data_IF_007542724136
#
_entry.id   IF_007542724136
#
_cell.length_a   1.000
_cell.length_b   1.000
_cell.length_c   1.000
_cell.angle_alpha   90.00
_cell.angle_beta   90.00
_cell.angle_gamma   90.00
#
_symmetry.space_group_name_H-M   'P 1'
#
loop_
_entity.id
_entity.type
_entity.pdbx_description
1 polymer ?
#
# COMPACT_ATOMS: atom_id res chain seq x y z
N UNK A 1 21.81 28.09 16.86
CA UNK A 1 21.73 26.60 17.52
C UNK A 1 20.94 25.78 16.00
N UNK A 2 20.94 26.32 15.14
CA UNK A 2 19.59 25.80 14.33
C UNK A 2 20.32 24.54 13.07
N UNK A 3 21.58 24.91 12.57
CA UNK A 3 22.31 24.19 11.67
C UNK A 3 22.78 22.40 12.03
N UNK A 4 22.57 22.00 13.41
CA UNK A 4 23.22 20.91 13.90
C UNK A 4 21.96 19.34 13.54
N UNK A 5 20.49 19.89 13.51
CA UNK A 5 19.72 19.11 13.40
C UNK A 5 19.45 18.93 11.70
N UNK A 6 19.80 20.03 11.11
CA UNK A 6 19.37 20.04 9.32
C UNK A 6 20.52 18.86 8.64
N UNK A 7 21.78 19.10 9.48
CA UNK A 7 23.17 18.44 8.78
C UNK A 7 22.91 16.72 9.45
N UNK A 8 21.92 16.68 9.95
CA UNK A 8 21.80 15.06 10.49
C UNK A 8 20.93 14.40 9.66
N UNK A 9 19.92 15.19 9.36
CA UNK A 9 18.52 14.95 8.68
C UNK A 9 19.36 14.85 6.99
N UNK A 10 20.14 15.48 6.45
CA UNK A 10 20.46 15.50 5.29
C UNK A 10 21.60 14.07 5.28
N UNK A 11 22.32 13.69 6.29
CA UNK A 11 22.78 12.89 6.29
C UNK A 11 22.23 11.25 6.28
N UNK A 12 21.30 11.34 6.94
CA UNK A 12 20.21 9.97 7.25
C UNK A 12 19.85 9.39 5.76
N UNK A 13 19.35 10.59 4.80
CA UNK A 13 18.49 10.43 3.54
C UNK A 13 19.79 9.78 2.90
N UNK A 14 21.36 10.31 2.52
CA UNK A 14 21.81 9.55 1.59
C UNK A 14 22.56 8.16 2.52
N UNK A 15 22.04 7.37 3.65
CA UNK A 15 21.80 6.19 4.32
C UNK A 15 21.05 5.10 3.49
N UNK A 16 19.87 5.47 3.06
CA UNK A 16 18.97 4.50 2.71
C UNK A 16 19.18 4.73 1.82
N UNK A 17 18.46 3.16 1.28
CA UNK A 17 18.71 2.33 -0.10
C UNK A 17 17.47 3.16 -1.04
N UNK A 18 18.09 3.32 -2.62
CA UNK A 18 17.51 4.37 -2.92
C UNK A 18 15.84 3.98 -3.90
N UNK A 19 15.39 2.82 -3.09
CA UNK A 19 13.96 2.55 -2.72
C UNK A 19 13.46 2.57 -1.43
N UNK A 20 14.33 3.09 -0.64
CA UNK A 20 13.22 3.35 0.79
C UNK A 20 12.16 4.52 0.61
N UNK A 21 11.60 4.34 0.59
CA UNK A 21 10.28 5.27 1.19
C UNK A 21 10.26 5.93 2.37
N UNK A 22 10.76 6.84 3.40
CA UNK A 22 10.37 7.42 4.44
C UNK A 22 9.14 8.12 4.82
N UNK A 23 8.21 7.35 5.23
CA UNK A 23 6.66 7.88 5.63
C UNK A 23 6.64 8.31 7.13
N UNK A 24 6.29 9.86 6.67
CA UNK A 24 6.03 11.05 7.71
C UNK A 24 5.33 10.43 8.81
N UNK A 25 5.27 10.75 9.75
CA UNK A 25 4.04 10.98 10.89
C UNK A 25 2.84 10.96 9.95
N UNK A 26 2.70 11.96 9.57
CA UNK A 26 1.54 12.72 9.51
C UNK A 26 1.06 11.93 8.16
N UNK A 27 1.69 11.26 7.38
CA UNK A 27 1.15 10.38 6.65
C UNK A 27 0.87 8.90 7.08
N UNK A 28 1.21 8.56 7.80
CA UNK A 28 0.98 7.18 8.64
C UNK A 28 -0.51 7.74 9.46
N UNK A 29 -0.65 8.40 10.01
CA UNK A 29 -2.23 8.92 10.66
C UNK A 29 -3.40 8.89 9.12
N UNK A 30 -2.79 9.39 8.41
CA UNK A 30 -3.86 9.93 7.23
C UNK A 30 -4.30 8.07 6.54
N UNK A 31 -3.47 7.44 6.37
CA UNK A 31 -3.13 5.96 6.21
C UNK A 31 -3.99 5.49 7.12
N UNK A 32 -3.79 5.36 8.38
CA UNK A 32 -4.34 4.66 9.70
C UNK A 32 -5.77 5.02 9.19
N UNK A 33 -5.72 6.42 9.15
CA UNK A 33 -7.88 6.40 9.11
C UNK A 33 -8.25 6.03 7.82
N UNK A 34 -7.35 6.09 6.89
CA UNK A 34 -7.85 5.67 5.36
C UNK A 34 -8.52 4.44 5.57
N UNK A 35 -7.33 3.41 5.99
CA UNK A 35 -7.35 1.76 6.43
C UNK A 35 -8.66 1.60 7.41
N UNK A 36 -8.88 2.43 8.46
CA UNK A 36 -9.67 1.99 8.99
C UNK A 36 -11.46 2.00 9.15
N UNK A 37 -11.61 2.87 8.08
CA UNK A 37 -12.65 2.65 7.25
C UNK A 37 -12.16 1.63 6.18
N UNK A 38 -11.74 1.14 5.97
CA UNK A 38 -11.82 0.16 4.73
C UNK A 38 -12.87 -0.97 5.71
N UNK A 39 -13.12 -1.55 4.61
CA UNK A 39 -14.31 -2.74 4.82
C UNK A 39 -12.86 -4.10 4.81
N UNK A 40 -13.80 -5.25 5.86
CA UNK A 40 -12.36 -6.54 5.94
C UNK A 40 -12.30 -7.10 4.39
N UNK A 41 -13.29 -7.30 3.42
CA UNK A 41 -12.51 -8.05 2.47
C UNK A 41 -11.70 -7.01 1.70
N UNK A 42 -11.93 -5.58 1.56
CA UNK A 42 -10.93 -4.03 0.93
C UNK A 42 -9.35 -4.43 1.82
N UNK A 43 -9.51 -4.69 3.41
CA UNK A 43 -8.36 -5.05 4.26
C UNK A 43 -7.74 -6.14 3.67
N UNK A 44 -8.00 -7.01 3.53
CA UNK A 44 -7.48 -8.84 3.42
C UNK A 44 -6.91 -8.44 1.60
N UNK A 45 -7.57 -7.57 0.71
CA UNK A 45 -6.98 -7.51 -0.77
C UNK A 45 -5.90 -6.71 -0.80
N UNK A 46 -6.43 -5.83 0.08
CA UNK A 46 -4.68 -4.55 0.48
C UNK A 46 -3.49 -5.52 1.07
N UNK A 47 -3.46 -6.09 1.82
CA UNK A 47 -2.79 -6.84 2.51
C UNK A 47 -2.22 -7.85 2.00
N UNK A 48 -3.06 -8.73 1.18
CA UNK A 48 -2.50 -9.97 0.05
C UNK A 48 -1.67 -8.93 -0.97
N UNK A 49 -2.28 -7.79 -1.53
CA UNK A 49 -1.12 -7.03 -2.46
C UNK A 49 -0.07 -6.76 -2.48
N UNK A 50 -0.06 -6.04 -0.61
CA UNK A 50 1.21 -5.42 -0.15
C UNK A 50 2.07 -6.55 -0.24
N UNK A 51 2.16 -7.74 0.30
CA UNK A 51 3.14 -8.84 0.20
C UNK A 51 4.25 -8.83 -0.74
N UNK A 52 3.01 -8.39 -2.04
CA UNK A 52 3.57 -8.75 -3.47
C UNK A 52 4.30 -7.48 -4.11
N UNK A 53 5.71 -8.20 -4.54
CA UNK A 53 7.07 -7.49 -5.01
C UNK A 53 6.17 -7.30 -6.89
N UNK A 54 5.38 -7.44 -7.11
CA UNK A 54 5.25 -7.66 -8.60
C UNK A 54 3.32 -7.24 -8.40
N UNK A 55 2.83 -7.20 -9.60
CA UNK A 55 1.63 -6.91 -9.96
C UNK A 55 1.05 -8.59 -10.18
N UNK A 56 -0.34 -8.85 -9.57
CA UNK A 56 -0.91 -9.85 -9.82
C UNK A 56 -2.01 -9.30 -10.46
N UNK A 57 -2.41 -10.84 -11.00
CA UNK A 57 -3.41 -10.81 -12.39
C UNK A 57 -4.77 -11.23 -11.51
N UNK A 58 -5.59 -10.61 -12.02
CA UNK A 58 -7.14 -10.70 -12.28
C UNK A 58 -7.64 -12.67 -11.68
N UNK A 59 -6.99 -13.54 -12.51
CA UNK A 59 -7.07 -14.90 -12.10
C UNK A 59 -6.21 -15.41 -11.00
N UNK A 60 -4.96 -15.11 -10.80
CA UNK A 60 -4.33 -15.45 -9.33
C UNK A 60 -4.90 -14.62 -8.39
N UNK A 61 -5.55 -13.53 -8.38
CA UNK A 61 -6.55 -13.24 -6.99
C UNK A 61 -7.78 -14.10 -7.10
N UNK A 62 -8.81 -14.46 -8.07
CA UNK A 62 -9.44 -15.57 -7.63
C UNK A 62 -9.15 -16.80 -7.04
N UNK A 63 -7.82 -17.31 -7.73
CA UNK A 63 -7.77 -18.52 -7.01
C UNK A 63 -7.03 -18.44 -5.69
N UNK A 64 -6.59 -17.51 -5.38
CA UNK A 64 -6.25 -17.23 -3.75
C UNK A 64 -7.03 -16.63 -2.67
N UNK A 65 -8.33 -15.88 -3.46
CA UNK A 65 -9.44 -15.37 -3.00
C UNK A 65 -10.40 -16.64 -2.31
N UNK A 66 -11.35 -16.84 -1.41
CA UNK A 66 -12.10 -17.38 -0.77
C UNK A 66 -13.70 -16.56 -0.91
N UNK A 67 -13.31 -15.43 -1.66
CA UNK A 67 -14.51 -14.59 -1.75
C UNK A 67 -14.62 -15.48 -3.42
N UNK A 68 -16.84 -14.47 -3.49
CA UNK A 68 -17.17 -14.44 -4.52
C UNK A 68 -16.65 -13.83 -5.70
N UNK A 69 -16.70 -14.33 -7.19
CA UNK A 69 -16.20 -13.83 -7.96
C UNK A 69 -16.75 -11.74 -7.79
N UNK A 70 -17.70 -11.99 -7.91
CA UNK A 70 -18.85 -10.34 -8.12
C UNK A 70 -18.37 -9.68 -6.86
N UNK A 71 -18.14 -10.32 -5.60
CA UNK A 71 -17.62 -9.87 -4.33
C UNK A 71 -16.20 -8.98 -4.10
N UNK A 72 -15.06 -10.04 -4.84
CA UNK A 72 -13.81 -9.27 -5.45
C UNK A 72 -13.83 -8.53 -6.43
N UNK A 73 -14.40 -8.16 -7.50
CA UNK A 73 -14.29 -7.41 -8.31
C UNK A 73 -15.22 -6.49 -7.93
N UNK A 74 -15.96 -6.06 -7.28
CA UNK A 74 -16.35 -5.10 -6.26
C UNK A 74 -15.46 -4.19 -5.58
N UNK A 75 -14.64 -5.12 -4.44
CA UNK A 75 -13.73 -5.18 -4.04
C UNK A 75 -12.37 -4.18 -4.51
N UNK A 76 -12.53 -4.82 -5.63
CA UNK A 76 -11.02 -4.19 -6.26
C UNK A 76 -11.83 -2.98 -7.05
N UNK A 77 -12.58 -2.86 -7.51
CA UNK A 77 -13.55 -1.64 -8.16
C UNK A 77 -13.46 -0.82 -6.76
N UNK A 78 -13.99 -0.88 -5.88
CA UNK A 78 -14.13 0.37 -4.55
C UNK A 78 -12.84 0.77 -4.03
N UNK A 79 -11.70 -0.40 -4.02
CA UNK A 79 -10.03 0.16 -3.86
C UNK A 79 -9.36 1.15 -4.44
N UNK A 80 -9.67 0.66 -6.08
CA UNK A 80 -9.20 1.62 -7.26
C UNK A 80 -10.28 2.72 -7.46
N UNK A 81 -11.37 3.07 -6.96
CA UNK A 81 -12.03 4.12 -7.18
C UNK A 81 -11.44 5.41 -5.54
N UNK A 82 -10.52 4.66 -4.89
CA UNK A 82 -10.46 5.48 -3.90
C UNK A 82 -8.58 5.13 -3.89
N UNK A 83 -8.09 5.27 -5.08
CA UNK A 83 -6.42 5.38 -5.66
C UNK A 83 -5.70 4.20 -4.77
N UNK A 84 -6.17 3.20 -4.03
CA UNK A 84 -5.48 2.53 -3.25
C UNK A 84 -4.75 1.39 -3.53
N UNK A 85 -5.25 0.72 -4.78
CA UNK A 85 -5.03 -0.20 -6.20
C UNK A 85 -4.66 0.74 -7.37
N UNK A 86 -3.66 0.34 -8.06
CA UNK A 86 -3.46 0.28 -9.12
C UNK A 86 -4.08 -0.78 -10.17
N UNK A 87 -4.68 -0.09 -11.47
CA UNK A 87 -4.54 -1.09 -12.11
C UNK A 87 -4.36 -1.12 -13.56
N UNK A 88 -3.49 -2.24 -13.47
CA UNK A 88 -3.15 -2.02 -15.26
C UNK A 88 -3.52 -3.06 -16.36
N UNK A 89 -4.16 -3.00 -17.13
CA UNK A 89 -5.14 -4.24 -17.93
C UNK A 89 -5.60 -5.30 -17.10
N UNK A 90 -5.24 -6.48 -17.00
CA UNK A 90 -5.73 -7.30 -15.49
C UNK A 90 -5.05 -7.15 -14.57
N UNK A 91 -3.52 -6.67 -14.43
CA UNK A 91 -2.46 -6.90 -13.26
C UNK A 91 -3.29 -5.51 -12.06
N UNK A 92 -3.18 -5.86 -10.92
CA UNK A 92 -3.29 -5.21 -10.19
C UNK A 92 -1.98 -5.02 -9.17
N UNK A 93 -1.77 -4.07 -8.25
CA UNK A 93 -0.58 -3.49 -7.39
C UNK A 93 -0.66 -2.65 -6.64
N UNK A 94 -0.37 -2.36 -4.96
CA UNK A 94 -0.59 -1.32 -4.97
C UNK A 94 0.53 -0.50 -4.29
N UNK A 95 -0.17 0.80 -4.89
CA UNK A 95 0.61 2.00 -4.85
C UNK A 95 2.29 1.87 -3.91
N UNK A 96 3.38 2.08 -4.15
CA UNK A 96 5.09 1.78 -3.22
C UNK A 96 4.58 2.62 -1.75
N UNK A 97 4.20 3.38 -1.17
CA UNK A 97 3.19 4.23 -0.42
C UNK A 97 2.83 3.44 0.59
N UNK A 98 2.00 2.99 -0.14
CA UNK A 98 1.20 2.24 0.55
C UNK A 98 1.34 0.61 0.91
N UNK A 99 2.38 0.46 0.06
CA UNK A 99 3.01 -1.08 0.63
C UNK A 99 3.72 -0.82 1.55
N UNK A 100 4.67 0.53 1.74
CA UNK A 100 5.56 0.32 2.61
C UNK A 100 4.92 0.69 4.13
N UNK A 101 3.74 1.57 4.30
CA UNK A 101 2.74 1.64 5.38
C UNK A 101 2.21 0.26 5.93
N UNK A 102 1.90 -0.72 4.65
CA UNK A 102 1.33 -2.43 5.28
C UNK A 102 2.83 -2.92 5.24
N UNK A 103 4.11 -2.65 5.03
CA UNK A 103 5.25 -3.28 5.47
C UNK A 103 5.65 -2.76 7.37
N UNK A 104 5.25 -1.60 7.49
CA UNK A 104 5.93 -0.80 8.70
C UNK A 104 4.46 -1.23 9.58
N UNK A 105 3.33 -1.54 9.40
CA UNK A 105 2.23 -1.95 10.26
C UNK A 105 2.10 -3.19 10.53
N UNK A 106 3.24 -4.36 10.25
CA UNK A 106 2.77 -5.76 10.49
C UNK A 106 3.53 -5.83 11.56
#
# INVERSE_FOLDING_TARGET
MASQIQELEENLIELLPDDTILLPEYLKDILQETSDRLSQPEKQILSLLATKNQPISLAQLLETTETSPSDLLNTLQSLCRRSLIEKQENLYSVPSVLREYYIESD
#
